data_IF_831796740330
#
_entry.id   IF_831796740330
#
_cell.length_a   1.000
_cell.length_b   1.000
_cell.length_c   1.000
_cell.angle_alpha   90.00
_cell.angle_beta   90.00
_cell.angle_gamma   90.00
#
_symmetry.space_group_name_H-M   'P 1'
#
loop_
_entity.id
_entity.type
_entity.pdbx_description
1 polymer ?
#
# COMPACT_ATOMS: atom_id res chain seq x y z
N UNK A 1 -18.20 25.87 7.48
CA UNK A 1 -17.40 26.37 6.88
C UNK A 1 -16.01 25.44 7.92
N UNK A 2 -16.26 24.73 8.46
CA UNK A 2 -15.27 23.48 8.54
C UNK A 2 -14.68 22.17 8.59
N UNK A 3 -15.39 22.30 6.90
CA UNK A 3 -14.84 20.62 6.34
C UNK A 3 -13.59 20.18 5.97
N UNK A 4 -12.83 21.13 6.09
CA UNK A 4 -11.29 20.63 5.17
C UNK A 4 -10.69 20.23 6.61
N UNK A 5 -11.13 20.39 7.82
CA UNK A 5 -10.11 19.95 8.60
C UNK A 5 -9.61 17.93 9.07
N UNK A 6 -10.51 17.89 8.71
CA UNK A 6 -10.59 16.05 8.54
C UNK A 6 -10.08 15.60 7.13
N UNK A 7 -10.04 16.15 5.95
CA UNK A 7 -9.00 15.64 4.76
C UNK A 7 -7.45 16.25 5.38
N UNK A 8 -7.17 17.53 5.96
CA UNK A 8 -5.94 17.84 6.08
C UNK A 8 -5.90 17.19 7.57
N UNK A 9 -6.29 16.51 8.78
CA UNK A 9 -5.63 15.83 9.31
C UNK A 9 -5.57 14.54 9.26
N UNK A 10 -6.12 13.61 8.04
CA UNK A 10 -5.70 12.87 7.76
C UNK A 10 -4.97 12.65 7.45
N UNK A 11 -4.75 13.58 5.90
CA UNK A 11 -3.51 14.06 4.95
C UNK A 11 -2.32 14.13 6.21
N UNK A 12 -2.32 14.28 6.70
CA UNK A 12 -1.32 14.52 7.90
C UNK A 12 -0.97 13.53 8.28
N UNK A 13 -1.68 12.76 9.36
CA UNK A 13 -1.42 11.54 9.99
C UNK A 13 -1.23 10.53 8.81
N UNK A 14 -1.47 10.56 7.76
CA UNK A 14 -1.16 9.40 6.64
C UNK A 14 -0.20 9.72 5.67
N UNK A 15 0.54 10.79 5.90
CA UNK A 15 1.87 10.84 5.38
C UNK A 15 3.10 11.06 6.41
N UNK A 16 3.04 11.09 7.61
CA UNK A 16 3.25 10.65 8.61
C UNK A 16 3.47 9.22 8.94
N UNK A 17 2.44 7.81 8.50
CA UNK A 17 2.38 6.61 8.70
C UNK A 17 3.21 6.29 7.42
N UNK A 18 2.93 7.37 6.20
CA UNK A 18 3.73 6.45 5.27
C UNK A 18 5.38 6.89 5.43
N UNK A 19 5.89 7.33 6.13
CA UNK A 19 7.45 7.63 6.03
C UNK A 19 7.81 6.59 7.49
N UNK A 20 6.49 6.92 8.48
CA UNK A 20 7.17 6.18 10.09
C UNK A 20 7.16 5.03 9.84
N UNK A 21 6.30 4.55 9.07
CA UNK A 21 5.98 2.40 9.12
C UNK A 21 7.22 2.26 8.15
N UNK A 22 8.16 1.50 8.30
CA UNK A 22 9.15 0.90 7.70
C UNK A 22 8.63 0.01 6.32
N UNK A 23 8.97 0.25 5.06
CA UNK A 23 9.21 -0.16 3.80
C UNK A 23 8.54 -1.89 4.22
N UNK A 24 7.42 -2.44 3.48
CA UNK A 24 6.93 -3.50 3.58
C UNK A 24 6.77 -4.56 4.86
N UNK A 25 6.28 -3.66 6.26
CA UNK A 25 5.77 -3.70 7.63
C UNK A 25 4.20 -3.52 7.55
N UNK A 26 3.77 -3.58 6.20
CA UNK A 26 2.52 -3.44 5.98
C UNK A 26 1.76 -4.95 5.41
N UNK A 27 0.93 -5.62 5.90
CA UNK A 27 0.32 -7.06 4.93
C UNK A 27 0.55 -6.58 4.01
N UNK A 28 1.45 -7.94 3.15
CA UNK A 28 1.26 -8.28 1.82
C UNK A 28 1.79 -6.97 0.66
N UNK A 29 2.71 -5.76 1.33
CA UNK A 29 3.06 -4.70 1.13
C UNK A 29 4.45 -5.37 0.14
N UNK A 30 5.10 -6.04 0.26
CA UNK A 30 6.01 -6.66 -0.11
C UNK A 30 5.88 -7.04 -1.53
N UNK A 31 4.50 -8.18 -1.88
CA UNK A 31 4.19 -8.99 -2.98
C UNK A 31 3.57 -8.17 -3.69
N UNK A 32 2.75 -6.62 -3.24
CA UNK A 32 1.76 -5.80 -4.27
C UNK A 32 3.34 -5.01 -4.75
N UNK A 33 4.45 -4.73 -4.08
CA UNK A 33 5.56 -3.75 -5.09
C UNK A 33 6.09 -4.48 -5.85
N UNK A 34 6.46 -5.84 -5.25
CA UNK A 34 7.12 -7.08 -6.52
C UNK A 34 6.19 -7.05 -7.61
N UNK A 35 5.19 -6.66 -7.43
CA UNK A 35 4.12 -6.71 -8.35
C UNK A 35 4.02 -5.65 -9.38
N UNK A 36 4.31 -4.49 -8.66
CA UNK A 36 4.74 -2.91 -9.57
C UNK A 36 6.08 -3.01 -10.38
N UNK A 37 6.83 -3.61 -9.29
CA UNK A 37 8.66 -3.57 -10.25
C UNK A 37 8.31 -4.59 -11.16
N UNK A 38 8.01 -5.77 -10.96
CA UNK A 38 7.98 -6.69 -12.35
C UNK A 38 7.52 -5.65 -13.45
N UNK A 39 5.85 -5.59 -13.29
CA UNK A 39 5.49 -4.67 -14.33
C UNK A 39 6.39 -3.64 -14.93
N UNK A 40 6.39 -2.85 -14.12
CA UNK A 40 7.61 -1.58 -14.44
C UNK A 40 8.95 -1.98 -15.11
N UNK A 41 9.60 -3.44 -14.84
CA UNK A 41 10.77 -3.38 -15.30
C UNK A 41 10.48 -4.22 -16.62
N UNK A 42 9.82 -5.31 -16.99
CA UNK A 42 9.33 -5.87 -17.97
C UNK A 42 8.18 -5.70 -18.86
N UNK A 43 7.43 -4.24 -18.27
CA UNK A 43 5.94 -4.24 -18.92
C UNK A 43 5.09 -5.18 -18.88
N UNK A 44 4.98 -6.22 -18.59
CA UNK A 44 4.28 -7.59 -18.78
C UNK A 44 3.71 -7.69 -17.23
N UNK A 45 2.17 -8.42 -17.73
CA UNK A 45 1.42 -8.64 -16.64
C UNK A 45 2.29 -10.27 -15.76
N UNK A 46 2.58 -10.37 -14.57
CA UNK A 46 3.14 -11.57 -14.21
C UNK A 46 2.26 -12.59 -14.19
N UNK A 47 2.74 -14.19 -14.72
CA UNK A 47 2.05 -15.33 -14.75
C UNK A 47 1.91 -16.12 -13.41
N UNK A 48 0.78 -16.04 -13.20
CA UNK A 48 0.55 -17.01 -12.11
C UNK A 48 0.64 -18.25 -12.22
N UNK A 49 1.97 -18.75 -11.28
CA UNK A 49 1.67 -20.10 -11.39
C UNK A 49 1.81 -20.47 -10.26
N UNK A 50 1.32 -22.54 -10.00
CA UNK A 50 1.26 -22.89 -9.08
C UNK A 50 2.43 -24.13 -8.65
N UNK A 51 3.41 -23.99 -9.47
CA UNK A 51 4.90 -24.35 -9.32
C UNK A 51 5.67 -23.58 -8.70
N UNK A 52 5.08 -22.19 -8.76
CA UNK A 52 6.60 -21.04 -7.69
C UNK A 52 5.87 -20.49 -6.86
N UNK A 53 6.63 -21.12 -5.71
CA UNK A 53 6.41 -20.87 -4.26
C UNK A 53 7.77 -20.12 -3.87
N UNK A 54 8.55 -19.85 -4.46
CA UNK A 54 9.46 -19.26 -3.47
C UNK A 54 9.34 -17.78 -3.87
N UNK A 55 9.23 -16.83 -3.03
CA UNK A 55 9.13 -15.86 -3.23
C UNK A 55 10.34 -14.89 -3.54
N UNK A 56 12.12 -15.58 -3.40
CA UNK A 56 12.68 -14.99 -4.08
C UNK A 56 12.58 -14.94 -6.17
N UNK A 57 11.94 -15.88 -6.40
CA UNK A 57 12.10 -16.31 -7.56
C UNK A 57 10.98 -15.43 -8.26
N UNK A 58 9.98 -15.32 -7.53
CA UNK A 58 8.41 -14.58 -7.72
C UNK A 58 7.86 -13.51 -6.65
N UNK A 59 8.64 -12.69 -6.77
CA UNK A 59 8.92 -11.65 -5.32
C UNK A 59 7.11 -11.33 -5.23
N UNK A 60 5.81 -11.25 -6.59
CA UNK A 60 4.95 -10.72 -6.37
C UNK A 60 3.35 -12.26 -6.03
N UNK A 61 4.54 -13.41 -5.70
CA UNK A 61 3.54 -14.60 -5.20
C UNK A 61 2.06 -14.66 -6.14
N UNK A 62 1.16 -14.83 -4.60
CA UNK A 62 -0.21 -14.79 -4.95
C UNK A 62 -0.88 -13.23 -5.32
N UNK A 63 -0.14 -11.82 -5.27
CA UNK A 63 -0.89 -10.77 -5.68
C UNK A 63 -0.38 -11.04 -7.42
N UNK A 64 0.15 -12.05 -8.25
CA UNK A 64 -0.22 -12.23 -9.82
C UNK A 64 -2.12 -12.57 -10.10
N UNK A 65 -2.62 -13.23 -9.22
CA UNK A 65 -4.31 -13.63 -9.69
C UNK A 65 -4.74 -11.96 -9.39
N UNK A 66 -4.57 -11.29 -8.76
CA UNK A 66 -5.39 -10.21 -8.29
C UNK A 66 -5.83 -8.97 -9.93
N UNK A 67 -6.57 -8.46 -9.66
CA UNK A 67 -6.51 -7.30 -11.13
C UNK A 67 -5.87 -6.30 -11.11
N UNK A 68 -5.73 -6.10 -12.37
CA UNK A 68 -4.08 -5.19 -12.77
C UNK A 68 -3.74 -4.16 -12.66
N UNK A 69 -5.36 -3.05 -12.21
CA UNK A 69 -5.25 -1.65 -12.58
C UNK A 69 -4.70 -1.06 -11.73
N UNK A 70 -4.55 -0.89 -10.39
CA UNK A 70 -3.70 -0.66 -9.49
C UNK A 70 -1.99 -0.17 -9.53
N UNK A 71 -2.05 -1.40 -10.14
CA UNK A 71 -0.34 -1.87 -10.54
C UNK A 71 0.33 -1.73 -11.81
N UNK A 72 -0.85 -1.29 -12.59
CA UNK A 72 -0.32 -0.50 -13.72
C UNK A 72 -0.25 0.89 -13.84
N UNK A 73 -0.81 1.19 -12.79
CA UNK A 73 -0.79 2.91 -12.27
C UNK A 73 0.20 3.45 -11.90
N UNK A 74 0.31 2.33 -10.85
CA UNK A 74 2.02 2.11 -9.73
C UNK A 74 3.26 1.82 -10.48
N UNK A 75 3.40 0.81 -11.08
CA UNK A 75 3.92 0.83 -12.78
C UNK A 75 4.74 1.84 -13.18
N UNK A 76 3.91 2.33 -13.79
CA UNK A 76 3.94 3.89 -14.21
C UNK A 76 4.86 4.97 -13.90
N UNK A 77 4.27 5.10 -12.28
CA UNK A 77 5.15 6.05 -11.28
C UNK A 77 6.11 5.83 -11.15
N UNK A 78 6.68 4.27 -10.94
CA UNK A 78 7.80 3.50 -10.88
C UNK A 78 8.91 3.57 -12.08
N UNK A 79 8.51 3.35 -13.00
CA UNK A 79 9.21 2.91 -14.28
C UNK A 79 10.18 3.93 -14.60
N UNK A 80 9.76 5.63 -14.50
CA UNK A 80 10.84 6.49 -14.48
C UNK A 80 12.11 6.26 -13.76
N UNK A 81 12.00 5.46 -12.77
CA UNK A 81 12.98 5.16 -11.44
C UNK A 81 14.17 3.93 -12.10
N UNK A 82 15.35 3.91 -12.03
CA UNK A 82 16.34 3.27 -12.22
C UNK A 82 15.99 1.93 -10.65
N UNK A 83 15.84 0.47 -11.28
CA UNK A 83 15.24 -0.54 -10.85
C UNK A 83 16.41 -1.35 -9.54
N UNK A 84 17.02 -0.54 -8.89
CA UNK A 84 17.83 -0.89 -8.05
C UNK A 84 16.63 -1.45 -7.00
N UNK A 85 16.26 -2.23 -6.52
CA UNK A 85 15.57 -3.08 -5.95
C UNK A 85 16.26 -4.14 -5.18
N UNK A 86 16.89 -5.02 -6.15
CA UNK A 86 18.23 -6.33 -5.22
C UNK A 86 18.69 -5.76 -4.53
N UNK A 87 19.12 -4.44 -4.32
CA UNK A 87 20.12 -3.81 -3.28
C UNK A 87 18.98 -3.03 -1.93
N UNK A 88 18.14 -3.29 -2.02
CA UNK A 88 16.88 -2.39 -1.17
C UNK A 88 16.19 -3.50 -0.14
N UNK A 89 16.22 -4.96 0.15
CA UNK A 89 15.47 -6.04 0.46
C UNK A 89 15.73 -7.48 0.57
N UNK A 90 15.44 -7.80 1.60
CA UNK A 90 15.93 -9.48 1.58
C UNK A 90 14.73 -9.90 2.37
N UNK A 91 13.99 -11.28 2.07
CA UNK A 91 13.35 -11.65 3.25
C UNK A 91 14.20 -12.25 4.37
N UNK A 92 13.54 -11.68 5.82
CA UNK A 92 14.49 -12.65 6.65
C UNK A 92 14.58 -13.50 6.65
N UNK A 93 15.94 -14.41 7.03
CA UNK A 93 15.79 -15.58 7.23
C UNK A 93 15.27 -16.47 8.65
N UNK A 94 15.50 -15.63 9.63
CA UNK A 94 14.77 -16.07 10.97
C UNK A 94 13.15 -15.42 11.16
N UNK A 95 12.30 -14.86 10.03
CA UNK A 95 11.37 -14.88 10.35
C UNK A 95 10.60 -15.97 10.61
N UNK A 96 9.21 -15.51 11.65
CA UNK A 96 8.72 -16.57 11.78
C UNK A 96 7.21 -16.03 11.51
N UNK A 97 6.21 -16.08 10.66
CA UNK A 97 5.02 -15.33 10.63
C UNK A 97 3.51 -16.45 10.56
N UNK A 98 2.38 -16.42 11.08
CA UNK A 98 1.05 -16.77 11.42
C UNK A 98 1.13 -17.33 12.56
N UNK A 99 2.02 -16.98 13.68
CA UNK A 99 1.65 -17.43 14.87
C UNK A 99 2.29 -15.80 15.77
N UNK A 100 1.47 -15.09 16.43
CA UNK A 100 1.79 -14.15 17.12
C UNK A 100 2.53 -14.10 18.53
N UNK A 101 1.80 -15.46 18.87
CA UNK A 101 2.07 -16.23 20.54
C UNK A 101 3.58 -16.20 20.90
N UNK A 102 3.90 -16.76 19.82
CA UNK A 102 5.95 -16.96 19.57
C UNK A 102 6.66 -15.81 20.21
N UNK A 103 7.56 -16.14 20.71
CA UNK A 103 8.61 -14.88 20.47
C UNK A 103 9.99 -15.00 19.23
N UNK A 104 9.41 -15.72 18.11
CA UNK A 104 10.43 -15.54 17.09
C UNK A 104 10.28 -14.37 16.35
N UNK A 105 11.01 -14.04 15.16
CA UNK A 105 10.85 -12.75 14.52
C UNK A 105 9.85 -12.60 13.84
N UNK A 106 9.31 -11.49 14.08
CA UNK A 106 7.96 -11.54 13.25
C UNK A 106 8.64 -10.24 12.14
N UNK A 107 9.73 -9.64 12.32
CA UNK A 107 9.88 -8.79 10.92
C UNK A 107 10.15 -9.63 10.38
N UNK A 108 9.69 -9.50 8.95
CA UNK A 108 8.96 -10.20 7.45
C UNK A 108 10.36 -9.65 6.29
N UNK A 109 11.21 -8.44 6.68
CA UNK A 109 12.15 -8.20 5.68
C UNK A 109 13.21 -7.43 6.05
N UNK A 110 14.06 -7.53 5.71
CA UNK A 110 15.80 -6.85 6.48
C UNK A 110 15.99 -5.63 5.29
N UNK A 111 15.69 -4.72 5.39
CA UNK A 111 15.55 -3.39 4.81
C UNK A 111 17.14 -2.66 3.97
N UNK A 112 18.07 -2.34 3.68
CA UNK A 112 18.58 -1.56 3.20
C UNK A 112 18.49 -0.33 2.45
N UNK A 113 18.71 1.05 3.01
CA UNK A 113 18.36 2.16 2.26
C UNK A 113 19.07 2.87 1.53
N UNK A 114 19.97 1.39 0.73
CA UNK A 114 21.20 1.85 -0.70
C UNK A 114 20.39 2.17 -1.92
N UNK A 115 18.89 1.98 -1.95
CA UNK A 115 18.08 2.09 -2.67
C UNK A 115 17.54 3.22 -2.97
N UNK A 116 18.11 4.66 -3.41
CA UNK A 116 17.23 5.58 -3.14
C UNK A 116 16.51 5.81 -4.20
N UNK A 117 16.64 5.25 -5.43
CA UNK A 117 16.08 5.18 -6.57
C UNK A 117 14.44 4.62 -6.76
N UNK A 118 14.53 3.54 -5.79
CA UNK A 118 13.41 2.53 -5.73
C UNK A 118 12.36 2.78 -4.25
N UNK A 119 13.23 3.49 -3.97
CA UNK A 119 12.68 4.13 -2.21
C UNK A 119 11.91 5.21 -2.79
N UNK A 120 12.46 6.22 -3.68
CA UNK A 120 11.26 7.46 -4.23
C UNK A 120 9.96 6.88 -4.92
N UNK A 121 10.57 6.18 -5.67
CA UNK A 121 9.19 5.34 -6.39
C UNK A 121 7.95 5.04 -5.45
N UNK A 122 9.11 4.32 -4.39
CA UNK A 122 7.78 3.48 -3.25
C UNK A 122 7.13 4.32 -2.62
N UNK A 123 7.92 5.25 -2.11
CA UNK A 123 6.96 6.24 -1.73
C UNK A 123 5.92 7.27 -2.33
N UNK A 124 6.03 7.05 -3.55
CA UNK A 124 5.39 7.90 -4.80
C UNK A 124 4.32 7.29 -4.65
N UNK A 125 4.52 5.52 -5.00
CA UNK A 125 3.08 4.85 -4.57
C UNK A 125 2.48 4.77 -3.65
N UNK A 126 3.32 5.18 -2.15
CA UNK A 126 2.43 5.61 -1.05
C UNK A 126 1.67 6.33 -1.17
N UNK A 127 2.19 7.99 -1.81
CA UNK A 127 1.09 8.96 -1.76
C UNK A 127 0.13 8.67 -3.04
N UNK A 128 0.47 7.93 -3.98
CA UNK A 128 -1.04 7.63 -4.39
C UNK A 128 -1.93 6.75 -3.76
N UNK A 129 -1.52 6.05 -2.51
CA UNK A 129 -2.38 5.19 -1.86
C UNK A 129 -3.56 6.18 -1.08
N UNK A 130 -2.59 6.84 -0.98
CA UNK A 130 -3.31 7.96 0.16
C UNK A 130 -4.34 9.22 -0.68
N UNK A 131 -4.02 9.13 -2.07
CA UNK A 131 -5.04 10.09 -2.63
C UNK A 131 -5.80 8.99 -3.14
N UNK A 132 -5.89 8.24 -3.42
CA UNK A 132 -6.87 7.30 -3.00
C UNK A 132 -8.04 7.42 -1.93
N UNK A 133 -7.28 6.92 -0.99
CA UNK A 133 -8.16 6.74 0.85
C UNK A 133 -8.88 8.21 0.71
N UNK A 134 -8.23 9.45 0.30
CA UNK A 134 -8.98 10.57 0.42
C UNK A 134 -10.31 10.72 -0.63
N UNK A 135 -10.24 10.22 -1.90
CA UNK A 135 -11.42 9.33 -2.85
C UNK A 135 -12.42 8.88 -2.13
N UNK A 136 -12.40 7.79 -1.24
CA UNK A 136 -13.29 7.00 -0.26
C UNK A 136 -13.45 7.62 0.61
N UNK A 137 -12.53 8.31 1.72
CA UNK A 137 -13.34 9.66 2.52
C UNK A 137 -14.35 10.26 1.95
N UNK A 138 -14.25 10.65 0.85
CA UNK A 138 -14.87 11.94 0.10
C UNK A 138 -16.45 11.15 -0.53
N UNK A 139 -15.98 9.78 -1.20
CA UNK A 139 -17.21 9.01 -1.24
C UNK A 139 -18.20 8.76 -0.07
N UNK A 140 -17.46 8.46 0.91
CA UNK A 140 -18.59 8.02 2.33
C UNK A 140 -19.12 9.65 2.75
N UNK A 141 -18.61 10.32 2.32
CA UNK A 141 -19.18 11.94 2.45
C UNK A 141 -20.59 12.07 1.30
N UNK A 142 -20.25 11.87 0.14
CA UNK A 142 -21.41 11.56 -0.37
C UNK A 142 -22.39 10.91 -0.47
N UNK A 143 -22.31 9.70 0.02
CA UNK A 143 -22.94 8.14 0.20
C UNK A 143 -24.13 8.74 1.61
N UNK A 144 -23.09 9.50 2.33
CA UNK A 144 -24.01 9.58 3.69
C UNK A 144 -25.21 10.66 3.62
N UNK A 145 -24.72 11.82 2.06
CA UNK A 145 -25.88 12.62 2.09
C UNK A 145 -27.09 11.76 0.93
N UNK A 146 -26.26 10.94 0.47
CA UNK A 146 -27.88 10.50 -0.41
C UNK A 146 -28.66 9.34 0.69
N UNK A 147 -28.03 8.96 1.33
CA UNK A 147 -28.69 7.61 2.44
C UNK A 147 -29.32 8.49 3.27
N UNK A 148 -28.85 9.79 3.93
CA UNK A 148 -30.08 10.19 4.64
C UNK A 148 -29.42 11.91 4.75
N UNK A 149 -29.87 12.64 3.68
CA UNK A 149 -30.00 14.02 3.82
C UNK A 149 -29.41 14.81 5.07
N UNK A 150 -29.96 14.51 6.37
CA UNK A 150 -30.27 15.04 7.47
C UNK A 150 -29.15 14.80 8.25
N UNK A 151 -28.46 13.71 7.64
CA UNK A 151 -27.49 13.73 8.64
C UNK A 151 -25.96 14.01 8.63
N UNK A 152 -25.03 14.31 8.90
CA UNK A 152 -23.96 15.28 9.27
C UNK A 152 -22.77 14.21 8.60
N UNK A 153 -22.90 14.29 7.14
CA UNK A 153 -21.69 13.51 6.77
C UNK A 153 -20.27 13.32 7.43
N UNK A 154 -20.10 14.30 7.87
CA UNK A 154 -18.60 14.85 8.43
C UNK A 154 -18.35 13.85 9.62
N UNK A 155 -19.48 13.63 10.41
CA UNK A 155 -19.16 11.97 11.13
C UNK A 155 -18.98 10.81 10.53
N UNK A 156 -19.77 10.57 9.26
CA UNK A 156 -19.72 9.65 9.05
C UNK A 156 -17.98 9.21 8.29
N UNK A 157 -17.60 10.45 7.43
CA UNK A 157 -16.39 10.55 7.22
C UNK A 157 -15.53 10.76 8.57
N UNK A 158 -15.54 10.85 9.30
CA UNK A 158 -15.06 11.03 10.57
C UNK A 158 -14.29 9.90 10.79
N UNK A 159 -15.51 8.99 11.30
CA UNK A 159 -14.99 7.33 11.64
C UNK A 159 -14.62 6.86 10.74
N UNK A 160 -14.34 6.76 9.48
CA UNK A 160 -13.39 6.42 8.21
C UNK A 160 -12.33 6.80 8.48
N UNK A 161 -11.86 8.16 8.23
CA UNK A 161 -10.72 8.72 8.40
C UNK A 161 -9.95 8.67 9.62
N UNK A 162 -10.48 8.42 10.85
CA UNK A 162 -9.80 8.21 12.14
C UNK A 162 -9.82 6.85 12.90
N UNK A 163 -10.30 6.03 11.74
CA UNK A 163 -10.21 4.82 11.93
C UNK A 163 -8.74 4.16 11.71
N UNK A 164 -8.03 3.45 12.41
CA UNK A 164 -6.89 3.42 12.67
C UNK A 164 -6.05 2.21 11.77
N UNK A 165 -7.18 1.69 11.43
CA UNK A 165 -6.87 0.00 10.25
C UNK A 165 -6.78 0.94 8.95
N UNK A 166 -8.03 1.57 8.78
CA UNK A 166 -8.01 2.46 7.42
C UNK A 166 -6.65 2.94 7.00
N UNK A 167 -5.95 3.86 7.88
CA UNK A 167 -5.11 5.00 8.00
C UNK A 167 -4.04 3.94 7.91
N UNK A 168 -3.79 3.06 8.35
CA UNK A 168 -2.65 1.80 8.19
C UNK A 168 -2.27 1.40 6.51
N UNK A 169 -3.40 1.22 6.30
CA UNK A 169 -3.95 0.02 5.38
C UNK A 169 -3.94 1.27 3.65
N UNK A 170 -4.13 2.38 4.05
CA UNK A 170 -3.92 3.28 3.19
C UNK A 170 -2.71 4.20 2.70
N UNK A 171 -1.92 4.02 3.61
CA UNK A 171 -0.27 4.25 3.54
C UNK A 171 0.12 2.93 3.06
N UNK A 172 -0.05 1.71 2.43
CA UNK A 172 0.71 0.80 2.35
C UNK A 172 0.38 0.97 0.66
N UNK A 173 1.58 0.27 -0.01
CA UNK A 173 1.18 -0.24 -1.42
C UNK A 173 0.85 -1.60 -1.61
N UNK A 174 -0.74 -1.43 -2.30
CA UNK A 174 -1.89 -2.46 -1.93
C UNK A 174 -2.70 -2.03 -3.12
N UNK A 175 -3.17 -2.73 -3.77
CA UNK A 175 -4.59 -2.52 -5.07
C UNK A 175 -5.95 -2.32 -3.63
N UNK A 176 -5.89 -2.87 -2.84
CA UNK A 176 -7.31 -3.20 -1.51
C UNK A 176 -7.51 -1.33 -1.89
N UNK A 177 -6.86 -0.06 -1.90
CA UNK A 177 -7.00 1.35 -1.70
C UNK A 177 -7.94 1.54 -2.67
N UNK A 178 -7.16 0.97 -4.09
CA UNK A 178 -8.08 1.42 -5.51
C UNK A 178 -9.56 0.60 -5.47
N UNK A 179 -9.65 -0.17 -4.58
CA UNK A 179 -10.64 -0.85 -5.13
C UNK A 179 -11.66 -0.38 -4.28
N UNK A 180 -11.64 0.20 -3.06
CA UNK A 180 -11.88 1.02 -2.41
C UNK A 180 -12.58 2.41 -2.33
N UNK A 181 -11.71 3.13 -3.16
CA UNK A 181 -11.96 4.46 -3.75
C UNK A 181 -12.91 5.10 -4.72
#
# INVERSE_FOLDING_TARGET
>A
MFKGWIYISFTLLAVLYAFVKPPFESPDEYYHFGMVAHIAKTGKLPIQSQHVTNPLTTPYMQQASQPPLFYLIAAGILAPFDDDSNEMWRINPHVSLGDSTTPYNKNFSVITFNAPNTLTGFYLIRLLSISLGLITIWSIGQVSRLIKPDFPPEFAMSLVAFNPMFLFITTAVTNDNLVTA
#
